data_IF_654380732733
#
_entry.id   IF_654380732733
#
_cell.length_a   1.000
_cell.length_b   1.000
_cell.length_c   1.000
_cell.angle_alpha   90.00
_cell.angle_beta   90.00
_cell.angle_gamma   90.00
#
_symmetry.space_group_name_H-M   'P 1'
#
loop_
_entity.id
_entity.type
_entity.pdbx_description
1 polymer ?
#
# COMPACT_ATOMS: atom_id res chain seq x y z
N UNK A 1 -1.36 21.13 8.41
CA UNK A 1 -0.41 20.47 9.07
C UNK A 1 -0.35 19.13 8.89
N UNK A 2 0.32 18.41 8.09
CA UNK A 2 0.20 17.12 7.44
C UNK A 2 0.51 16.36 8.60
N UNK A 3 -0.46 15.42 8.99
CA UNK A 3 -0.55 14.41 10.20
C UNK A 3 0.88 13.40 9.11
N UNK A 4 2.27 13.31 10.24
CA UNK A 4 3.08 12.37 9.71
C UNK A 4 2.33 10.98 9.90
N UNK A 5 0.78 10.70 9.32
CA UNK A 5 0.49 8.88 9.46
C UNK A 5 1.74 8.06 9.22
N UNK A 6 2.11 7.36 10.77
CA UNK A 6 3.27 6.29 10.80
C UNK A 6 2.53 5.17 10.19
N UNK A 7 3.26 4.34 9.76
CA UNK A 7 3.56 3.23 8.72
C UNK A 7 2.23 2.05 9.46
N UNK A 8 1.80 1.97 11.15
CA UNK A 8 1.00 1.41 11.74
C UNK A 8 -0.83 1.77 11.47
N UNK A 9 -0.64 3.21 11.27
CA UNK A 9 -2.20 3.92 10.82
C UNK A 9 -2.41 3.49 9.43
N UNK A 10 -1.57 3.35 8.15
CA UNK A 10 -2.04 3.20 7.12
C UNK A 10 -2.20 1.52 7.10
N UNK A 11 -2.02 0.58 7.75
CA UNK A 11 -2.05 -0.69 7.85
C UNK A 11 -3.28 -1.27 8.80
N UNK A 12 -4.03 -0.20 9.66
CA UNK A 12 -5.00 -0.11 10.38
C UNK A 12 -6.17 0.58 9.36
N UNK A 13 -6.11 1.44 8.75
CA UNK A 13 -7.10 1.74 7.70
C UNK A 13 -7.14 0.62 6.73
N UNK A 14 -6.55 0.21 6.03
CA UNK A 14 -6.74 -0.74 4.96
C UNK A 14 -6.99 -2.14 5.54
N UNK A 15 -6.50 -2.44 7.06
CA UNK A 15 -7.49 -3.58 7.45
C UNK A 15 -8.64 -3.41 7.84
N UNK A 16 -9.39 -2.38 8.05
CA UNK A 16 -10.78 -2.07 8.13
C UNK A 16 -11.85 -2.19 6.80
N UNK A 17 -11.02 -1.75 5.96
CA UNK A 17 -11.19 -1.83 4.54
C UNK A 17 -11.16 -0.25 3.64
N UNK A 18 -10.29 0.30 4.50
CA UNK A 18 -10.52 1.26 4.31
C UNK A 18 -9.66 1.74 2.66
N UNK A 19 -9.79 2.10 1.50
CA UNK A 19 -8.89 2.40 0.41
C UNK A 19 -7.84 3.09 0.65
N UNK A 20 -6.76 3.27 0.38
CA UNK A 20 -5.95 4.20 0.44
C UNK A 20 -5.22 4.61 -0.93
N UNK A 21 -5.08 5.96 -1.16
CA UNK A 21 -3.92 6.54 -2.57
C UNK A 21 -2.83 7.20 -1.53
N UNK A 22 -2.11 6.42 -2.05
CA UNK A 22 -0.54 6.82 -1.60
C UNK A 22 0.42 7.67 -2.74
N UNK A 23 0.82 8.58 -2.37
CA UNK A 23 2.03 8.84 -3.10
C UNK A 23 3.63 8.87 -2.91
N UNK A 24 3.90 8.06 -3.54
CA UNK A 24 5.23 7.42 -3.31
C UNK A 24 6.48 8.28 -3.87
N UNK A 25 6.01 9.39 -4.25
CA UNK A 25 6.90 10.38 -4.70
C UNK A 25 7.48 11.64 -3.05
N UNK A 26 6.19 11.71 -2.71
CA UNK A 26 6.69 12.79 -1.51
C UNK A 26 6.99 11.68 -0.02
N UNK A 27 6.50 10.54 0.00
CA UNK A 27 6.95 9.44 0.75
C UNK A 27 7.63 8.45 0.62
N UNK A 28 8.68 7.98 1.24
CA UNK A 28 10.00 7.06 1.01
C UNK A 28 9.04 5.85 2.17
N UNK A 29 8.27 5.06 1.59
CA UNK A 29 7.62 3.72 2.48
C UNK A 29 8.82 2.54 2.23
N UNK A 30 9.06 1.82 3.12
CA UNK A 30 9.69 0.56 2.61
C UNK A 30 8.91 -0.38 2.33
N UNK A 31 9.61 -0.96 1.31
CA UNK A 31 8.72 -2.27 0.85
C UNK A 31 8.50 -2.97 1.63
N UNK A 32 8.67 -3.52 2.55
CA UNK A 32 7.97 -3.92 3.83
C UNK A 32 6.45 -3.42 4.40
N UNK A 33 6.70 -2.36 4.28
CA UNK A 33 5.41 -1.29 4.72
C UNK A 33 4.56 -1.55 4.03
N UNK A 34 4.50 -1.47 2.96
CA UNK A 34 3.63 -1.62 1.86
C UNK A 34 3.21 -2.70 1.36
N UNK A 35 3.89 -4.04 1.41
CA UNK A 35 3.77 -5.12 1.78
C UNK A 35 2.59 -5.68 2.76
N UNK A 36 2.71 -4.63 4.07
CA UNK A 36 1.84 -5.26 5.18
C UNK A 36 0.92 -4.38 4.79
N UNK A 37 0.87 -3.65 4.33
CA UNK A 37 -0.32 -2.60 4.18
C UNK A 37 -1.29 -3.28 3.35
N UNK A 38 -0.96 -3.64 2.29
CA UNK A 38 -1.33 -4.68 0.88
C UNK A 38 -2.20 -6.13 1.34
N UNK A 39 -1.56 -6.76 2.51
CA UNK A 39 -1.44 -7.98 3.33
C UNK A 39 -3.08 -7.42 4.14
N UNK A 40 -2.72 -6.33 4.70
CA UNK A 40 -4.06 -5.69 5.53
C UNK A 40 -5.45 -5.56 5.00
N UNK A 41 -5.37 -4.89 3.78
CA UNK A 41 -6.13 -4.47 2.58
C UNK A 41 -6.71 -5.80 2.60
N UNK A 42 -5.88 -6.85 1.58
CA UNK A 42 -6.95 -8.05 1.74
C UNK A 42 -7.27 -9.02 2.55
N UNK A 43 -6.69 -8.82 3.29
CA UNK A 43 -6.87 -9.31 4.99
C UNK A 43 -8.45 -8.92 5.41
N UNK A 44 -8.95 -7.78 5.02
CA UNK A 44 -10.17 -7.20 5.57
C UNK A 44 -11.84 -7.44 5.03
N UNK A 45 -11.53 -8.72 4.54
CA UNK A 45 -12.79 -9.37 3.63
C UNK A 45 -13.61 -8.34 2.44
N UNK A 46 -13.25 -6.69 2.55
CA UNK A 46 -13.69 -5.87 1.97
C UNK A 46 -13.20 -5.19 0.22
N UNK A 47 -11.86 -6.25 0.42
CA UNK A 47 -10.69 -6.16 -0.17
C UNK A 47 -10.95 -4.75 -1.18
N UNK A 48 -10.44 -3.21 -0.22
CA UNK A 48 -10.33 -2.38 -1.24
C UNK A 48 -9.13 -2.00 -1.39
N UNK A 49 -9.40 -0.86 -2.72
CA UNK A 49 -8.09 -0.65 -3.57
C UNK A 49 -7.02 -0.13 -2.93
N UNK A 50 -5.76 -0.23 -2.90
CA UNK A 50 -4.74 0.31 -2.27
C UNK A 50 -4.23 1.06 -3.48
N UNK A 51 -3.76 2.45 -3.58
CA UNK A 51 -3.69 2.84 -4.78
C UNK A 51 -1.70 3.47 -4.48
N UNK A 52 -0.85 3.00 -5.54
CA UNK A 52 0.47 3.46 -5.56
C UNK A 52 0.97 4.14 -6.27
N UNK A 53 1.06 5.67 -5.96
CA UNK A 53 0.92 6.77 -7.44
C UNK A 53 2.43 7.26 -7.18
N UNK A 54 2.91 7.46 -8.60
CA UNK A 54 4.58 7.87 -8.57
C UNK A 54 5.55 6.92 -8.10
N UNK A 55 5.51 5.51 -7.99
CA UNK A 55 6.19 4.94 -7.32
C UNK A 55 7.46 4.97 -8.44
N UNK A 56 8.88 5.98 -8.14
CA UNK A 56 9.84 5.64 -8.66
C UNK A 56 10.91 4.24 -8.80
N UNK A 57 10.38 3.86 -9.88
CA UNK A 57 11.02 2.48 -10.14
C UNK A 57 11.58 2.08 -9.09
N UNK A 58 10.22 0.71 -8.29
CA UNK A 58 10.67 -0.17 -7.60
C UNK A 58 11.27 -1.47 -8.58
N UNK A 59 12.35 -1.98 -8.18
CA UNK A 59 12.67 -3.42 -8.65
C UNK A 59 11.27 -4.35 -9.02
N UNK A 60 11.09 -4.95 -10.01
CA UNK A 60 10.19 -5.50 -10.54
C UNK A 60 9.84 -6.83 -9.39
N UNK A 61 10.62 -7.48 -8.27
CA UNK A 61 10.51 -8.12 -7.84
C UNK A 61 9.82 -7.89 -6.58
N UNK A 62 10.06 -6.35 -6.02
CA UNK A 62 9.59 -6.04 -4.74
C UNK A 62 7.89 -5.84 -4.95
N UNK A 63 7.62 -4.94 -6.63
CA UNK A 63 5.98 -4.80 -6.99
C UNK A 63 5.77 -5.88 -7.40
N UNK A 64 5.81 -7.31 -7.39
CA UNK A 64 5.53 -8.49 -7.36
C UNK A 64 4.91 -8.98 -6.01
N UNK A 65 5.83 -8.85 -5.06
CA UNK A 65 5.84 -9.26 -3.76
C UNK A 65 4.78 -8.48 -2.99
N UNK A 66 4.56 -6.98 -3.48
CA UNK A 66 3.84 -6.44 -3.32
C UNK A 66 1.95 -6.75 -3.35
N UNK A 67 2.02 -6.98 -4.62
CA UNK A 67 1.05 -7.43 -5.65
C UNK A 67 0.37 -8.71 -5.46
N UNK A 68 1.16 -9.49 -5.07
CA UNK A 68 1.20 -10.89 -4.10
C UNK A 68 0.07 -10.59 -2.94
N UNK A 69 0.74 -10.01 -2.07
CA UNK A 69 0.37 -9.90 -0.78
C UNK A 69 -1.41 -8.88 -1.00
N UNK A 70 -1.33 -8.46 -1.79
CA UNK A 70 -2.60 -7.56 -2.26
C UNK A 70 -3.69 -8.47 -2.67
N UNK A 71 -3.71 -9.92 -3.11
CA UNK A 71 -4.49 -11.04 -3.86
C UNK A 71 -5.55 -9.51 -4.72
N UNK A 72 -4.70 -9.12 -5.54
CA UNK A 72 -5.67 -8.31 -6.36
C UNK A 72 -6.01 -6.94 -5.99
N UNK A 73 -5.84 -6.58 -4.95
CA UNK A 73 -6.53 -5.50 -4.15
C UNK A 73 -5.14 -3.89 -4.56
N UNK A 74 -4.19 -4.29 -5.29
CA UNK A 74 -3.74 -2.91 -5.45
C UNK A 74 -3.37 -2.75 -6.90
N UNK A 75 -3.00 -1.50 -7.03
CA UNK A 75 -3.18 -0.59 -8.28
C UNK A 75 -1.65 -0.20 -8.42
N UNK A 76 -0.94 -0.12 -9.16
CA UNK A 76 0.80 0.59 -9.01
C UNK A 76 -0.01 1.28 -10.28
N UNK A 77 0.14 2.81 -10.12
CA UNK A 77 0.22 4.28 -11.39
C UNK A 77 1.55 4.73 -10.98
N UNK A 78 2.06 4.57 -12.22
CA UNK A 78 3.14 5.25 -12.33
C UNK A 78 3.37 6.47 -13.57
#
# INVERSE_FOLDING_TARGET
MAIPFLPNSLIEIASNGGGLDIDCSERILLPETMIAIARAAAASGKKPTITFRNMTIMMPDVASRIAAAGQGCVVFVI
#
